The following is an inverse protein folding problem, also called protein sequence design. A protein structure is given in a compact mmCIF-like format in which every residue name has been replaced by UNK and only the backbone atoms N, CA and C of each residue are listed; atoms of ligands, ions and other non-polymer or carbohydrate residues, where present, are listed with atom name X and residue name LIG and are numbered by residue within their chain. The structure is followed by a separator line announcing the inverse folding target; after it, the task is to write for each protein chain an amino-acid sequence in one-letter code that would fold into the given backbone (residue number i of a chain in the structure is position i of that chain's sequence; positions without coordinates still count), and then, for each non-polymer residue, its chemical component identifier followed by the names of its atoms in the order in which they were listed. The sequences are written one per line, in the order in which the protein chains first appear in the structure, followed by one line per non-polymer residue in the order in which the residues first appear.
data_IF_093500778891
#
_entry.id   IF_093500778891
#
_cell.length_a   1.000
_cell.length_b   1.000
_cell.length_c   1.000
_cell.angle_alpha   90.00
_cell.angle_beta   90.00
_cell.angle_gamma   90.00
#
_symmetry.space_group_name_H-M   'P 1'
#
loop_
_entity.id
_entity.type
_entity.pdbx_description
1 polymer ?
#
# COMPACT_ATOMS: atom_id res chain seq x y z
N UNK A 1 -49.36 -77.84 -113.77
CA UNK A 1 -48.54 -77.29 -113.37
C UNK A 1 -48.53 -76.18 -112.69
N UNK A 2 -49.72 -75.42 -112.63
CA UNK A 2 -49.93 -74.54 -111.38
C UNK A 2 -49.84 -75.02 -109.86
N UNK A 3 -50.09 -76.33 -109.27
CA UNK A 3 -49.99 -76.55 -107.96
C UNK A 3 -48.53 -77.00 -107.53
N UNK A 4 -48.03 -77.08 -108.15
CA UNK A 4 -46.30 -76.79 -108.24
C UNK A 4 -45.79 -75.53 -107.90
N UNK A 5 -46.11 -74.80 -107.82
CA UNK A 5 -45.77 -73.44 -107.62
C UNK A 5 -46.34 -72.83 -106.52
N UNK A 6 -47.39 -72.89 -106.53
CA UNK A 6 -48.07 -72.65 -105.27
C UNK A 6 -47.53 -73.04 -104.11
N UNK A 7 -47.12 -74.40 -103.83
CA UNK A 7 -46.75 -74.82 -102.43
C UNK A 7 -45.08 -74.69 -102.33
N UNK A 8 -44.18 -74.49 -103.72
CA UNK A 8 -42.90 -73.92 -103.39
C UNK A 8 -43.03 -72.41 -102.75
N UNK A 9 -44.15 -71.72 -103.08
CA UNK A 9 -44.11 -70.02 -102.57
C UNK A 9 -44.27 -70.50 -101.23
N UNK A 10 -45.19 -70.63 -101.28
CA UNK A 10 -45.91 -70.95 -99.28
C UNK A 10 -44.12 -71.37 -98.81
N UNK A 11 -43.25 -72.28 -99.26
CA UNK A 11 -42.49 -72.45 -98.38
C UNK A 11 -41.53 -71.25 -98.44
N UNK A 12 -40.96 -70.55 -99.27
CA UNK A 12 -40.50 -69.39 -99.39
C UNK A 12 -41.08 -68.62 -97.95
N UNK A 13 -42.30 -68.38 -98.44
CA UNK A 13 -43.26 -67.43 -97.53
C UNK A 13 -42.67 -67.83 -95.76
N UNK A 14 -43.11 -69.40 -95.60
CA UNK A 14 -42.75 -69.84 -94.74
C UNK A 14 -41.28 -69.37 -93.71
N UNK A 15 -40.56 -69.69 -94.51
CA UNK A 15 -38.96 -69.41 -94.23
C UNK A 15 -38.47 -68.00 -94.09
N UNK A 16 -38.79 -67.22 -94.92
CA UNK A 16 -39.26 -65.52 -94.88
C UNK A 16 -39.58 -65.27 -93.27
N UNK A 17 -40.88 -65.96 -93.21
CA UNK A 17 -41.43 -65.66 -91.28
C UNK A 17 -40.43 -65.80 -90.50
N UNK A 18 -39.91 -67.59 -91.04
CA UNK A 18 -39.00 -68.00 -89.44
C UNK A 18 -37.55 -67.44 -89.63
N UNK A 19 -36.97 -66.72 -90.72
CA UNK A 19 -36.03 -65.79 -90.51
C UNK A 19 -36.16 -64.26 -89.71
N UNK A 20 -37.67 -63.51 -89.98
CA UNK A 20 -38.03 -62.39 -89.38
C UNK A 20 -38.25 -62.72 -87.66
N UNK A 21 -38.74 -64.03 -87.81
CA UNK A 21 -38.83 -64.58 -85.98
C UNK A 21 -37.82 -64.36 -85.45
N UNK A 22 -36.50 -64.69 -86.00
CA UNK A 22 -35.54 -64.96 -85.46
C UNK A 22 -34.56 -63.09 -85.44
N UNK A 23 -34.72 -62.99 -86.28
CA UNK A 23 -34.53 -61.33 -86.53
C UNK A 23 -35.30 -60.44 -85.07
N UNK A 24 -36.50 -60.91 -85.24
CA UNK A 24 -37.35 -60.46 -84.30
C UNK A 24 -37.16 -60.57 -83.16
N UNK A 25 -36.86 -61.91 -82.48
CA UNK A 25 -36.10 -62.64 -80.87
C UNK A 25 -34.97 -61.69 -80.82
N UNK A 26 -33.70 -61.44 -81.80
CA UNK A 26 -32.94 -61.33 -81.56
C UNK A 26 -32.80 -59.84 -81.20
N UNK A 27 -33.46 -58.61 -81.21
CA UNK A 27 -33.98 -57.41 -81.40
C UNK A 27 -34.46 -57.11 -80.38
N UNK A 28 -35.04 -57.68 -80.07
CA UNK A 28 -35.67 -58.41 -78.69
C UNK A 28 -35.13 -58.41 -77.66
N UNK A 29 -33.90 -59.20 -77.68
CA UNK A 29 -33.36 -59.59 -76.52
C UNK A 29 -32.18 -58.33 -76.49
N UNK A 30 -31.41 -57.64 -77.47
CA UNK A 30 -31.08 -56.40 -77.68
C UNK A 30 -31.68 -55.61 -76.72
N UNK A 31 -32.96 -55.26 -77.02
CA UNK A 31 -33.49 -54.26 -76.52
C UNK A 31 -33.75 -54.18 -75.02
N UNK A 32 -34.01 -55.89 -74.43
CA UNK A 32 -33.87 -56.05 -72.92
C UNK A 32 -32.62 -55.94 -72.64
N UNK A 33 -31.90 -56.09 -73.12
CA UNK A 33 -30.12 -56.11 -72.57
C UNK A 33 -29.99 -54.69 -72.19
N UNK A 34 -30.29 -53.65 -73.24
CA UNK A 34 -30.18 -52.39 -72.98
C UNK A 34 -31.02 -51.38 -71.88
N UNK A 35 -32.11 -52.13 -71.61
CA UNK A 35 -33.14 -51.32 -70.83
C UNK A 35 -32.30 -52.11 -69.65
N UNK A 36 -31.62 -52.88 -69.30
CA UNK A 36 -30.95 -53.86 -68.28
C UNK A 36 -30.11 -52.77 -67.50
N UNK A 37 -29.32 -52.30 -68.97
CA UNK A 37 -27.84 -51.56 -69.38
C UNK A 37 -28.48 -50.30 -68.26
N UNK A 38 -29.55 -49.60 -68.94
CA UNK A 38 -30.09 -48.28 -68.39
C UNK A 38 -30.49 -48.34 -67.31
N UNK A 39 -31.33 -48.87 -66.67
CA UNK A 39 -31.74 -49.58 -64.91
C UNK A 39 -30.46 -49.36 -63.88
N UNK A 40 -29.78 -49.80 -64.65
CA UNK A 40 -28.24 -50.01 -63.95
C UNK A 40 -27.45 -48.74 -63.75
N UNK A 41 -27.55 -48.28 -65.08
CA UNK A 41 -27.07 -46.79 -64.91
C UNK A 41 -27.61 -45.82 -64.45
N UNK A 42 -29.40 -46.08 -64.47
CA UNK A 42 -30.01 -44.82 -63.55
C UNK A 42 -29.89 -45.42 -62.25
N UNK A 43 -29.64 -46.42 -62.03
CA UNK A 43 -29.26 -46.61 -60.51
C UNK A 43 -28.43 -46.04 -59.62
N UNK A 44 -27.16 -46.19 -60.46
CA UNK A 44 -25.37 -45.71 -60.15
C UNK A 44 -25.96 -44.49 -59.84
N UNK A 45 -26.31 -43.57 -60.86
CA UNK A 45 -26.81 -42.04 -60.82
C UNK A 45 -27.47 -41.77 -59.73
N UNK A 46 -28.58 -42.54 -59.15
CA UNK A 46 -29.36 -42.05 -58.19
C UNK A 46 -28.75 -42.42 -56.92
N UNK A 47 -27.51 -43.04 -56.87
CA UNK A 47 -26.25 -43.48 -55.83
C UNK A 47 -25.46 -42.11 -55.62
N UNK A 48 -25.00 -41.99 -56.89
CA UNK A 48 -24.34 -40.90 -56.82
C UNK A 48 -24.93 -38.83 -56.48
N UNK A 49 -25.87 -39.20 -56.86
CA UNK A 49 -26.61 -37.77 -56.48
C UNK A 49 -26.89 -37.61 -54.91
N UNK A 50 -27.36 -38.79 -54.46
CA UNK A 50 -27.48 -39.02 -53.00
C UNK A 50 -26.02 -38.56 -52.13
N UNK A 51 -24.87 -39.03 -52.43
CA UNK A 51 -23.65 -38.98 -51.77
C UNK A 51 -23.66 -37.75 -51.91
N UNK A 52 -23.76 -37.17 -53.13
CA UNK A 52 -23.75 -35.61 -53.44
C UNK A 52 -24.07 -34.66 -52.22
N UNK A 53 -25.09 -34.92 -52.45
CA UNK A 53 -26.13 -34.23 -51.47
C UNK A 53 -25.54 -33.97 -49.66
N UNK A 54 -25.37 -35.96 -49.59
CA UNK A 54 -24.61 -35.60 -48.41
C UNK A 54 -23.51 -34.72 -47.82
N UNK A 55 -22.59 -34.76 -49.13
CA UNK A 55 -20.93 -34.09 -48.93
C UNK A 55 -21.38 -32.69 -48.86
N UNK A 56 -22.62 -31.96 -50.06
CA UNK A 56 -23.05 -30.97 -49.70
C UNK A 56 -23.28 -30.30 -48.51
N UNK A 57 -24.68 -30.87 -47.47
CA UNK A 57 -24.82 -30.87 -46.14
C UNK A 57 -23.89 -30.86 -45.57
N UNK A 58 -22.62 -31.88 -45.34
CA UNK A 58 -21.59 -32.02 -44.51
C UNK A 58 -20.32 -30.23 -44.91
N UNK A 59 -20.25 -30.23 -45.92
CA UNK A 59 -19.49 -28.85 -46.21
C UNK A 59 -20.19 -27.95 -45.57
N UNK A 60 -21.86 -27.60 -45.97
CA UNK A 60 -22.60 -26.34 -45.32
C UNK A 60 -22.68 -26.89 -44.22
N UNK A 61 -22.41 -27.48 -43.09
CA UNK A 61 -22.57 -27.75 -41.81
C UNK A 61 -21.07 -27.58 -40.99
N UNK A 62 -19.72 -27.55 -41.89
CA UNK A 62 -18.72 -27.50 -41.74
C UNK A 62 -18.56 -25.89 -41.35
N UNK A 63 -18.89 -25.50 -42.70
CA UNK A 63 -18.96 -23.76 -43.24
C UNK A 63 -19.36 -22.84 -41.99
N UNK A 64 -20.69 -23.58 -41.63
CA UNK A 64 -21.33 -22.80 -40.33
C UNK A 64 -20.40 -22.74 -38.61
N UNK A 65 -19.87 -23.73 -38.43
CA UNK A 65 -19.01 -24.30 -37.17
C UNK A 65 -18.00 -23.07 -37.89
N UNK A 66 -17.32 -22.95 -38.73
CA UNK A 66 -15.64 -21.91 -38.90
C UNK A 66 -16.46 -21.17 -38.64
N UNK A 67 -17.35 -20.16 -39.14
CA UNK A 67 -18.19 -19.13 -38.83
C UNK A 67 -18.15 -18.71 -37.70
N UNK A 68 -18.99 -19.83 -36.92
CA UNK A 68 -19.32 -19.33 -35.03
C UNK A 68 -18.07 -19.73 -34.61
N UNK A 69 -16.67 -20.48 -34.87
CA UNK A 69 -15.96 -20.22 -34.27
C UNK A 69 -14.64 -18.69 -34.61
N UNK A 70 -14.82 -18.31 -35.39
CA UNK A 70 -14.52 -17.59 -35.78
C UNK A 70 -15.29 -16.11 -35.16
N UNK A 71 -16.59 -15.69 -35.50
CA UNK A 71 -17.10 -15.08 -34.75
C UNK A 71 -16.69 -15.14 -32.90
N UNK A 72 -16.85 -16.15 -32.36
CA UNK A 72 -16.46 -16.21 -31.09
C UNK A 72 -15.14 -15.51 -30.92
N UNK A 73 -14.10 -16.10 -31.40
CA UNK A 73 -12.57 -15.61 -31.40
C UNK A 73 -12.85 -13.85 -31.65
N UNK A 74 -13.44 -13.11 -32.95
CA UNK A 74 -13.32 -11.70 -32.29
C UNK A 74 -14.34 -11.52 -31.47
N UNK A 75 -15.03 -12.00 -30.76
CA UNK A 75 -15.76 -11.18 -29.92
C UNK A 75 -14.99 -11.75 -28.68
N UNK A 76 -14.02 -12.22 -28.55
CA UNK A 76 -12.95 -12.11 -27.08
C UNK A 76 -11.74 -11.66 -27.55
N UNK A 77 -11.44 -11.47 -28.86
CA UNK A 77 -10.16 -10.28 -29.20
C UNK A 77 -10.66 -8.66 -28.94
N UNK A 78 -12.36 -8.68 -29.29
CA UNK A 78 -12.61 -7.16 -29.17
C UNK A 78 -12.60 -6.75 -27.42
N UNK A 79 -12.99 -7.53 -26.72
CA UNK A 79 -13.27 -7.82 -25.45
C UNK A 79 -11.90 -7.59 -24.31
N UNK A 80 -10.88 -8.37 -25.32
CA UNK A 80 -9.43 -7.84 -24.63
C UNK A 80 -8.59 -6.81 -24.83
N UNK A 81 -8.88 -6.45 -26.29
CA UNK A 81 -8.41 -4.99 -26.62
C UNK A 81 -9.31 -3.85 -26.20
N UNK A 82 -10.28 -3.83 -25.77
CA UNK A 82 -10.97 -2.99 -24.97
C UNK A 82 -10.62 -2.65 -23.51
N UNK A 83 -10.37 -4.24 -22.85
CA UNK A 83 -9.73 -4.03 -21.69
C UNK A 83 -8.53 -3.79 -21.79
N UNK A 84 -7.41 -4.22 -22.38
CA UNK A 84 -6.09 -3.42 -22.84
C UNK A 84 -5.99 -1.70 -22.71
N UNK A 85 -7.12 -1.61 -23.37
CA UNK A 85 -7.07 -0.06 -23.34
C UNK A 85 -7.38 0.84 -22.29
N UNK A 86 -8.81 -0.07 -21.79
CA UNK A 86 -8.98 0.65 -20.16
C UNK A 86 -8.01 0.70 -19.09
N UNK A 87 -7.44 -0.92 -19.34
CA UNK A 87 -5.77 -0.64 -18.16
C UNK A 87 -5.08 0.15 -18.67
N UNK A 88 -4.91 0.73 -19.57
CA UNK A 88 -3.58 1.08 -20.21
C UNK A 88 -4.10 2.67 -20.11
N UNK A 89 -5.47 3.41 -19.88
CA UNK A 89 -5.41 4.18 -19.60
C UNK A 89 -5.97 4.57 -17.65
N UNK A 90 -5.67 3.55 -16.97
CA UNK A 90 -5.68 3.35 -15.19
C UNK A 90 -4.17 3.38 -14.89
N UNK A 91 -3.48 2.85 -16.41
CA UNK A 91 -1.70 2.65 -15.44
C UNK A 91 -1.24 3.96 -15.84
N UNK A 92 -1.72 4.80 -16.72
CA UNK A 92 -1.52 6.05 -17.41
C UNK A 92 -1.72 7.15 -16.32
N UNK A 93 -2.98 6.93 -15.70
CA UNK A 93 -3.08 8.25 -14.74
C UNK A 93 -2.46 8.05 -13.56
N UNK A 94 -2.32 6.58 -12.87
CA UNK A 94 -2.10 6.33 -11.26
C UNK A 94 0.00 6.82 -11.89
N UNK A 95 0.74 6.72 -13.01
CA UNK A 95 1.87 7.03 -13.55
C UNK A 95 2.37 8.73 -13.03
N UNK A 96 0.96 9.21 -14.01
CA UNK A 96 1.16 10.44 -13.60
C UNK A 96 1.10 11.18 -11.95
N UNK A 97 -0.06 10.60 -11.49
CA UNK A 97 -0.18 10.83 -10.27
C UNK A 97 1.10 10.54 -9.36
N UNK A 98 1.57 9.56 -9.26
CA UNK A 98 2.84 8.96 -8.66
C UNK A 98 3.97 9.72 -9.09
N UNK A 99 4.23 10.45 -10.45
CA UNK A 99 5.03 11.36 -10.50
C UNK A 99 4.63 12.68 -10.19
N UNK A 100 3.36 12.84 -9.66
CA UNK A 100 3.38 14.47 -9.01
C UNK A 100 3.61 14.29 -7.17
N UNK A 101 3.21 13.21 -7.13
CA UNK A 101 3.61 12.62 -5.63
C UNK A 101 4.52 13.03 -5.25
N UNK A 102 5.96 12.14 -5.81
CA UNK A 102 7.05 12.31 -6.12
C UNK A 102 7.70 13.72 -6.04
N UNK A 103 7.46 14.78 -6.82
CA UNK A 103 7.66 16.09 -7.30
C UNK A 103 7.32 16.80 -5.58
N UNK A 104 6.65 16.60 -5.25
CA UNK A 104 5.76 17.27 -3.86
C UNK A 104 6.71 16.56 -2.94
N UNK A 105 6.85 15.35 -2.41
CA UNK A 105 8.29 14.66 -1.50
C UNK A 105 9.34 15.35 -1.68
N UNK A 106 10.11 15.49 -2.95
CA UNK A 106 11.26 15.97 -3.36
C UNK A 106 11.29 17.47 -2.70
N UNK A 107 10.31 18.52 -2.90
CA UNK A 107 10.01 19.60 -2.54
C UNK A 107 10.31 19.85 -1.09
N UNK A 108 9.06 18.83 -0.29
CA UNK A 108 9.28 18.95 1.21
C UNK A 108 10.83 18.49 1.58
N UNK A 109 11.03 17.60 1.39
CA UNK A 109 12.50 17.13 1.53
C UNK A 109 13.66 18.64 1.79
N UNK A 110 13.39 19.11 0.10
CA UNK A 110 14.41 20.28 0.40
C UNK A 110 13.87 21.36 1.10
N UNK A 111 12.82 21.68 1.33
CA UNK A 111 12.61 22.63 2.81
C UNK A 111 13.08 21.98 3.97
N UNK A 112 12.63 20.72 4.38
CA UNK A 112 13.41 20.58 5.51
C UNK A 112 14.93 20.19 5.63
N UNK A 113 15.54 20.11 4.60
CA UNK A 113 16.36 20.16 4.32
C UNK A 113 17.97 22.20 4.81
N UNK A 114 16.70 22.93 4.27
CA UNK A 114 16.64 24.12 4.41
C UNK A 114 17.08 24.74 6.06
N UNK A 115 15.58 23.80 6.33
CA UNK A 115 15.32 24.60 7.52
C UNK A 115 16.57 23.75 8.71
N UNK A 116 16.80 22.41 8.66
CA UNK A 116 18.11 21.98 9.51
C UNK A 116 19.36 22.73 9.13
N UNK A 117 19.68 23.33 7.60
CA UNK A 117 20.95 24.05 7.41
C UNK A 117 20.81 25.59 8.42
N UNK A 118 19.61 25.74 8.18
CA UNK A 118 19.43 26.99 9.23
C UNK A 118 19.74 27.12 10.37
N UNK A 119 18.51 26.35 10.85
CA UNK A 119 19.37 25.81 12.61
C UNK A 119 20.14 25.38 12.89
N UNK A 120 21.18 24.49 12.49
CA UNK A 120 22.56 24.02 12.57
C UNK A 120 23.38 25.16 12.67
N UNK A 121 23.21 26.34 11.82
CA UNK A 121 24.37 27.42 11.51
C UNK A 121 23.83 28.07 12.63
N UNK A 122 22.63 28.30 13.22
CA UNK A 122 21.80 28.90 14.56
C UNK A 122 22.79 28.81 15.34
N UNK A 123 22.44 27.13 15.64
CA UNK A 123 23.31 26.50 17.03
C UNK A 123 24.55 26.58 17.11
N UNK A 124 24.93 26.42 15.98
CA UNK A 124 26.66 27.15 16.33
C UNK A 124 26.80 28.28 16.32
N UNK A 125 26.19 29.42 15.97
CA UNK A 125 26.03 30.71 16.30
C UNK A 125 26.15 30.99 18.28
N UNK A 126 24.81 30.59 18.42
CA UNK A 126 24.49 29.96 19.54
C UNK A 126 25.75 29.70 20.94
N UNK A 127 26.58 28.39 20.27
CA UNK A 127 27.91 27.76 21.16
C UNK A 127 28.43 28.59 21.14
N UNK A 128 29.14 29.35 19.74
CA UNK A 128 29.66 30.57 20.20
C UNK A 128 29.92 31.55 20.90
N UNK A 129 28.49 31.89 20.91
CA UNK A 129 28.75 32.97 21.92
C UNK A 129 28.01 32.72 23.45
N UNK A 130 27.74 31.54 23.78
CA UNK A 130 28.03 30.63 25.01
C UNK A 130 29.50 30.76 25.43
N UNK A 131 30.27 30.25 24.62
CA UNK A 131 31.70 29.97 24.96
C UNK A 131 32.58 30.91 25.46
N UNK A 132 32.28 32.46 24.16
CA UNK A 132 32.57 33.59 24.54
C UNK A 132 32.49 34.08 26.30
N UNK A 133 30.89 33.95 26.41
CA UNK A 133 30.33 34.70 27.61
C UNK A 133 31.02 33.46 28.78
N UNK A 134 31.33 32.28 28.57
CA UNK A 134 32.12 31.17 29.97
C UNK A 134 33.53 32.04 30.03
N UNK A 135 34.22 32.53 28.88
CA UNK A 135 35.44 32.96 28.72
C UNK A 135 35.26 34.27 29.68
N UNK A 136 34.80 35.16 28.76
CA UNK A 136 34.40 36.73 29.60
C UNK A 136 33.91 36.42 31.30
N UNK A 137 33.37 35.21 31.45
CA UNK A 137 32.93 34.89 33.06
C UNK A 137 34.28 34.43 34.30
N UNK A 138 35.23 33.49 33.11
CA UNK A 138 35.73 32.92 33.93
C UNK A 138 36.70 33.74 34.18
N UNK A 139 37.37 35.05 33.14
CA UNK A 139 38.40 36.25 33.66
C UNK A 139 37.93 37.14 34.85
N UNK A 140 36.30 37.09 34.63
CA UNK A 140 36.25 38.50 35.53
C UNK A 140 35.80 37.44 37.04
N UNK A 141 35.67 36.50 36.44
CA UNK A 141 36.06 35.76 38.26
C UNK A 141 37.21 36.05 38.98
N UNK A 142 38.47 35.78 37.61
CA UNK A 142 39.94 35.32 38.17
C UNK A 142 40.10 36.80 38.66
N UNK A 143 39.94 37.83 37.69
CA UNK A 143 40.07 39.38 38.56
C UNK A 143 38.90 39.53 40.29
N UNK A 144 37.90 39.39 39.95
CA UNK A 144 37.19 39.30 41.47
C UNK A 144 38.33 38.93 42.25
N UNK A 145 38.88 37.29 42.40
CA UNK A 145 39.44 36.94 43.44
C UNK A 145 40.34 37.19 43.26
N UNK A 146 41.29 38.15 42.73
CA UNK A 146 42.69 39.06 42.66
C UNK A 146 42.31 40.22 43.34
N UNK A 147 41.04 40.88 43.50
CA UNK A 147 40.90 41.69 44.05
C UNK A 147 40.56 41.43 45.42
N UNK A 148 39.62 40.84 45.72
CA UNK A 148 39.61 39.96 47.01
C UNK A 148 40.57 39.95 47.72
N UNK A 149 41.37 39.30 47.16
CA UNK A 149 43.13 38.92 47.77
C UNK A 149 43.84 39.91 48.25
N UNK A 150 43.63 41.18 47.42
CA UNK A 150 44.30 42.68 47.57
C UNK A 150 43.44 43.38 48.92
N UNK A 151 42.34 42.95 48.70
CA UNK A 151 41.34 43.71 50.02
C UNK A 151 41.65 43.43 51.25
N UNK A 152 41.89 41.85 51.08
CA UNK A 152 41.90 41.23 52.49
C UNK A 152 43.47 41.14 52.78
N UNK A 153 44.51 41.21 52.45
CA UNK A 153 45.65 41.88 52.69
C UNK A 153 45.73 43.63 53.07
N UNK A 154 44.89 44.63 52.89
CA UNK A 154 44.85 45.58 52.86
C UNK A 154 43.95 45.80 54.43
N UNK A 155 43.46 45.13 54.73
CA UNK A 155 42.22 44.55 55.86
C UNK A 155 43.83 44.50 56.68
N UNK A 156 44.18 43.23 56.24
CA UNK A 156 45.16 42.61 57.89
C UNK A 156 45.88 43.80 57.73
N UNK A 157 46.84 44.31 56.98
CA UNK A 157 47.23 45.49 57.49
C UNK A 157 46.62 46.78 58.26
N UNK A 158 45.75 46.99 58.13
CA UNK A 158 44.62 47.80 58.52
C UNK A 158 44.45 47.13 60.36
N UNK A 159 44.21 46.42 60.30
CA UNK A 159 43.92 45.04 61.44
C UNK A 159 45.01 45.31 62.08
N UNK A 160 46.19 45.08 62.01
CA UNK A 160 47.67 45.51 62.50
C UNK A 160 47.87 46.52 63.01
N UNK A 161 47.77 47.87 62.46
CA UNK A 161 47.57 49.50 62.47
C UNK A 161 46.73 49.52 64.13
N UNK A 162 45.76 48.81 63.62
CA UNK A 162 44.14 49.11 64.57
C UNK A 162 44.57 48.60 66.31
N UNK A 163 45.37 46.95 66.07
CA UNK A 163 45.90 46.76 67.38
C UNK A 163 46.92 47.32 68.02
N UNK A 164 47.56 48.07 67.41
CA UNK A 164 48.63 49.33 67.93
C UNK A 164 48.37 50.57 68.46
N UNK A 165 46.66 50.72 68.51
CA UNK A 165 46.14 52.19 68.63
C UNK A 165 44.72 51.73 69.96
N UNK A 166 44.73 50.87 71.09
CA UNK A 166 43.65 50.99 71.83
C UNK A 166 43.92 51.84 72.87
N UNK A 167 43.05 52.95 72.88
CA UNK A 167 42.86 53.99 73.58
C UNK A 167 41.70 54.25 73.07
N UNK A 168 40.68 54.07 73.58
CA UNK A 168 39.31 54.84 74.20
C UNK A 168 38.60 55.23 72.46
N UNK A 169 37.71 55.33 72.29
CA UNK A 169 36.48 55.70 70.93
C UNK A 169 35.70 54.78 70.35
N UNK A 170 34.45 54.65 70.34
CA UNK A 170 33.96 54.63 68.99
C UNK A 170 33.04 53.97 69.33
N UNK A 171 31.70 54.46 70.09
CA UNK A 171 29.83 53.91 69.46
C UNK A 171 29.85 53.93 68.17
N UNK A 172 30.64 54.95 67.27
CA UNK A 172 29.92 55.42 66.20
C UNK A 172 29.61 54.22 64.87
N UNK A 173 31.38 53.26 65.19
CA UNK A 173 31.51 52.06 64.61
C UNK A 173 30.39 51.18 64.01
N UNK A 174 30.04 50.63 65.74
CA UNK A 174 29.06 49.79 65.75
C UNK A 174 27.18 50.30 64.91
N UNK A 175 27.38 51.59 64.73
CA UNK A 175 25.58 51.77 64.05
C UNK A 175 25.83 52.14 62.25
N UNK A 176 27.43 52.45 61.99
CA UNK A 176 27.71 52.08 60.39
C UNK A 176 27.36 51.00 60.26
N UNK A 177 28.24 49.94 60.68
CA UNK A 177 28.11 48.27 60.35
C UNK A 177 26.36 48.09 59.94
N UNK A 178 25.93 48.23 61.45
CA UNK A 178 24.10 48.16 61.51
C UNK A 178 23.79 48.50 60.53
N UNK A 179 23.50 49.74 59.54
CA UNK A 179 23.32 50.32 58.73
C UNK A 179 23.81 49.51 56.98
N UNK A 180 24.92 49.20 57.54
CA UNK A 180 25.21 48.60 56.25
C UNK A 180 24.43 47.36 55.81
N UNK A 181 24.42 46.30 57.06
CA UNK A 181 24.14 45.31 56.97
C UNK A 181 22.56 45.19 56.86
N UNK A 182 21.96 46.17 56.76
CA UNK A 182 20.45 46.69 56.91
C UNK A 182 20.78 46.78 55.31
N UNK A 183 21.15 47.49 54.61
CA UNK A 183 21.22 47.92 53.22
C UNK A 183 21.77 46.46 52.26
N UNK A 184 22.63 45.51 52.80
CA UNK A 184 22.80 44.37 51.84
C UNK A 184 21.25 43.63 52.38
N UNK A 185 20.68 43.52 53.27
CA UNK A 185 19.39 42.86 53.90
C UNK A 185 18.30 42.76 52.56
N UNK A 186 18.53 44.74 52.56
CA UNK A 186 17.05 45.33 51.36
C UNK A 186 17.43 44.90 50.23
N UNK A 187 18.82 44.70 49.65
CA UNK A 187 18.97 44.50 48.37
C UNK A 187 18.83 42.86 47.91
N UNK A 188 19.76 42.03 48.86
CA UNK A 188 19.19 40.62 49.14
C UNK A 188 17.49 40.56 49.14
N UNK A 189 17.05 41.26 49.87
CA UNK A 189 15.55 40.98 49.95
C UNK A 189 14.58 41.78 48.55
N UNK A 190 15.27 42.28 47.61
CA UNK A 190 14.76 42.58 46.61
C UNK A 190 15.20 42.05 45.31
N UNK A 191 16.62 41.25 45.23
CA UNK A 191 16.75 39.85 44.50
C UNK A 191 15.76 39.23 44.91
N UNK A 192 15.82 38.66 45.90
CA UNK A 192 14.65 37.56 45.93
C UNK A 192 13.25 37.18 45.29
N UNK A 193 12.94 38.99 46.19
CA UNK A 193 11.50 39.34 45.21
C UNK A 193 11.46 38.70 44.02
N UNK A 194 12.66 39.50 42.88
CA UNK A 194 12.50 39.19 41.66
C UNK A 194 12.51 38.12 41.04
N UNK A 195 13.48 36.97 41.67
CA UNK A 195 13.64 35.83 41.40
C UNK A 195 12.07 35.01 41.67
N UNK A 196 11.97 35.16 43.00
CA UNK A 196 10.28 34.49 43.17
C UNK A 196 9.15 35.00 42.04
N UNK A 197 9.26 36.06 41.76
CA UNK A 197 8.45 36.63 40.36
C UNK A 197 9.01 36.08 39.17
N UNK A 198 10.21 36.09 38.98
CA UNK A 198 10.27 35.19 37.48
C UNK A 198 10.19 34.05 37.67
N UNK A 199 10.04 33.22 38.33
CA UNK A 199 9.83 31.65 38.94
C UNK A 199 8.08 31.18 38.83
N UNK A 200 8.21 32.37 39.47
CA UNK A 200 6.15 32.27 39.31
C UNK A 200 5.70 32.47 37.48
N UNK A 201 6.42 33.37 37.01
CA UNK A 201 5.93 33.80 35.74
C UNK A 201 6.40 32.66 34.53
N UNK A 202 7.16 32.28 34.59
CA UNK A 202 8.18 30.93 33.75
C UNK A 202 7.58 29.71 34.40
N UNK A 203 7.10 29.55 35.71
CA UNK A 203 5.85 28.13 35.89
C UNK A 203 4.44 28.46 34.92
N UNK A 204 4.14 29.41 35.23
CA UNK A 204 3.06 29.71 34.18
C UNK A 204 3.16 29.81 33.14
N UNK A 205 4.21 30.49 32.21
CA UNK A 205 4.66 30.12 30.97
C UNK A 205 4.66 29.12 30.46
N UNK A 206 5.04 27.74 31.29
CA UNK A 206 5.33 26.70 31.46
C UNK A 206 4.08 25.64 30.84
N UNK A 207 3.36 26.00 31.91
CA UNK A 207 2.14 25.25 32.21
C UNK A 207 1.48 25.62 31.02
N UNK A 208 1.06 26.85 30.57
CA UNK A 208 0.59 27.23 29.04
C UNK A 208 1.18 26.39 28.22
N UNK A 209 2.38 26.53 27.86
CA UNK A 209 3.10 25.65 26.58
C UNK A 209 2.66 23.97 26.92
N UNK A 210 2.91 23.75 27.68
CA UNK A 210 2.28 22.15 27.87
C UNK A 210 0.91 22.02 27.84
N UNK A 211 0.52 22.76 28.26
CA UNK A 211 -1.62 22.82 28.04
C UNK A 211 -1.54 22.51 26.46
N UNK A 212 -0.71 23.90 25.63
CA UNK A 212 -1.15 23.89 24.32
C UNK A 212 -0.62 22.30 23.35
N UNK A 213 0.54 22.02 23.86
CA UNK A 213 1.00 20.73 23.36
C UNK A 213 0.04 19.56 23.98
N UNK A 214 -0.35 19.17 24.83
CA UNK A 214 -1.15 18.19 25.23
C UNK A 214 -2.70 18.49 23.98
N UNK A 215 -2.99 19.95 24.07
CA UNK A 215 -4.72 19.98 23.34
C UNK A 215 -4.15 19.93 21.66
N UNK A 216 -2.83 20.14 21.27
CA UNK A 216 -2.41 20.11 19.61
C UNK A 216 -2.04 18.57 19.82
N UNK A 217 -1.83 17.72 20.49
CA UNK A 217 -1.57 15.90 20.49
C UNK A 217 -2.93 15.56 20.18
N UNK A 218 -3.53 16.04 21.45
CA UNK A 218 -5.64 15.49 21.18
C UNK A 218 -5.75 16.12 20.22
N UNK A 219 -6.04 16.87 19.50
CA UNK A 219 -6.15 16.80 18.05
C UNK A 219 -5.98 16.32 17.34
N UNK A 220 -4.61 16.28 17.11
CA UNK A 220 -3.87 15.35 15.75
C UNK A 220 -4.39 14.04 16.08
N UNK A 221 -4.51 13.13 17.13
CA UNK A 221 -4.95 12.20 17.58
C UNK A 221 -6.49 12.13 16.77
N UNK A 222 -7.32 13.11 17.53
CA UNK A 222 -8.95 13.13 16.82
C UNK A 222 -9.11 13.16 15.46
N UNK A 223 -8.28 13.97 14.94
CA UNK A 223 -8.00 14.52 13.39
C UNK A 223 -7.94 13.01 12.80
N UNK A 224 -7.01 12.02 13.14
CA UNK A 224 -6.41 10.79 12.57
C UNK A 224 -7.91 10.40 12.41
N UNK A 225 -8.04 9.95 13.84
CA UNK A 225 -9.12 8.56 14.08
C UNK A 225 -9.94 8.93 13.20
N UNK A 226 -11.11 10.36 12.91
CA UNK A 226 -12.28 10.62 12.07
C UNK A 226 -11.87 10.61 10.98
N UNK A 227 -10.32 10.95 10.09
CA UNK A 227 -10.22 10.46 8.56
C UNK A 227 -9.86 9.11 8.75
N UNK A 228 -9.89 7.81 9.56
CA UNK A 228 -10.23 6.54 9.01
C UNK A 228 -11.04 5.96 9.38
N UNK A 229 -11.90 6.93 9.92
CA UNK A 229 -13.16 6.07 10.06
C UNK A 229 -14.69 6.16 9.55
N UNK A 230 -14.12 6.83 7.86
CA UNK A 230 -15.05 7.29 6.89
C UNK A 230 -14.85 6.50 5.34
N UNK A 231 -13.98 6.19 5.17
CA UNK A 231 -14.21 5.06 3.92
C UNK A 231 -12.48 4.82 3.11
N UNK A 232 -11.37 4.28 4.64
CA UNK A 232 -10.04 4.24 4.01
C UNK A 232 -9.51 2.48 4.65
N UNK A 233 -9.05 2.43 3.69
CA UNK A 233 -8.44 0.89 3.72
C UNK A 233 -7.28 0.94 4.74
N UNK A 234 -7.27 1.65 5.82
CA UNK A 234 -6.02 1.88 6.45
C UNK A 234 -6.57 2.15 7.79
N UNK A 235 -6.13 0.92 8.58
CA UNK A 235 -6.32 0.56 9.97
C UNK A 235 -5.24 1.15 11.15
N UNK A 236 -5.93 2.16 12.30
CA UNK A 236 -5.41 2.26 13.02
C UNK A 236 -4.29 1.38 14.19
N UNK A 237 -3.35 0.61 13.67
CA UNK A 237 -2.79 -0.70 14.49
C UNK A 237 -2.09 -0.18 15.88
N UNK A 238 -2.82 -0.08 17.55
CA UNK A 238 -1.90 0.39 18.52
C UNK A 238 -1.33 -0.32 19.17
N UNK A 239 0.60 -0.12 19.60
CA UNK A 239 1.09 -0.70 20.17
C UNK A 239 0.30 -1.53 21.67
N UNK A 240 0.46 -2.52 21.70
CA UNK A 240 0.08 -3.94 22.78
C UNK A 240 -1.24 -4.03 22.40
N UNK A 241 -1.96 -3.36 21.29
CA UNK A 241 -3.74 -4.22 21.05
C UNK A 241 -3.13 -6.16 20.25
N UNK A 242 -4.20 -7.07 21.01
CA UNK A 242 -4.05 -8.03 20.55
C UNK A 242 -5.44 -8.38 19.13
N UNK A 243 -4.94 -9.05 18.49
CA UNK A 243 -5.56 -8.93 16.96
C UNK A 243 -6.23 -10.19 17.50
N UNK A 244 -8.09 -10.01 17.88
CA UNK A 244 -8.53 -11.08 17.76
C UNK A 244 -9.16 -12.06 17.08
N UNK A 245 -9.01 -11.67 15.47
CA UNK A 245 -9.01 -12.28 14.44
C UNK A 245 -8.22 -13.59 14.64
N UNK A 246 -6.96 -13.50 14.69
CA UNK A 246 -6.01 -14.41 14.62
C UNK A 246 -6.11 -15.10 15.56
N UNK A 247 -6.43 -15.16 16.67
CA UNK A 247 -6.79 -15.81 18.02
C UNK A 247 -7.87 -16.98 17.60
N UNK A 248 -9.22 -16.31 17.24
CA UNK A 248 -10.56 -16.97 16.54
C UNK A 248 -9.94 -17.90 15.23
N UNK A 249 -9.37 -17.39 14.69
CA UNK A 249 -9.14 -18.52 13.23
C UNK A 249 -7.81 -20.03 13.74
N UNK A 250 -7.19 -19.13 14.48
CA UNK A 250 -6.13 -20.65 15.38
C UNK A 250 -6.93 -21.21 16.11
N UNK A 251 -8.20 -20.79 16.90
CA UNK A 251 -8.59 -21.67 17.60
C UNK A 251 -9.84 -22.47 17.10
N UNK A 252 -10.05 -21.96 15.59
CA UNK A 252 -11.69 -22.62 14.81
C UNK A 252 -10.44 -23.85 14.63
N UNK A 253 -9.28 -23.56 14.03
CA UNK A 253 -8.28 -24.53 13.24
C UNK A 253 -7.68 -25.99 14.24
N UNK A 254 -7.76 -25.87 15.38
CA UNK A 254 -7.24 -26.52 16.83
C UNK A 254 -8.21 -27.20 17.57
N UNK A 255 -9.06 -26.47 17.30
CA UNK A 255 -10.66 -27.27 18.05
C UNK A 255 -11.47 -27.21 17.45
N UNK A 256 -11.68 -27.83 16.46
CA UNK A 256 -13.38 -27.93 15.66
C UNK A 256 -14.10 -28.63 16.25
N UNK A 257 -14.32 -29.40 16.79
CA UNK A 257 -15.50 -29.71 18.27
C UNK A 257 -15.85 -29.56 19.10
N UNK A 258 -14.96 -27.98 19.97
CA UNK A 258 -14.94 -27.80 21.11
C UNK A 258 -15.76 -26.27 21.22
N UNK A 259 -15.55 -26.04 22.12
CA UNK A 259 -15.89 -23.99 21.86
C UNK A 259 -15.06 -23.00 21.79
N UNK A 260 -14.11 -23.29 20.68
CA UNK A 260 -13.44 -22.36 20.36
C UNK A 260 -13.15 -20.56 20.13
N UNK A 261 -14.95 -20.24 20.54
CA UNK A 261 -15.11 -19.14 19.92
C UNK A 261 -14.52 -18.45 21.83
N UNK A 262 -14.83 -18.93 22.41
CA UNK A 262 -14.85 -18.91 24.11
C UNK A 262 -13.62 -19.24 24.52
N UNK A 263 -12.39 -20.70 23.99
CA UNK A 263 -11.39 -20.51 24.12
C UNK A 263 -10.47 -19.47 23.44
N UNK A 264 -10.19 -19.06 22.27
CA UNK A 264 -10.34 -17.66 21.52
C UNK A 264 -10.47 -16.28 22.88
N UNK A 265 -11.47 -16.36 23.27
CA UNK A 265 -11.30 -15.23 23.87
C UNK A 265 -10.80 -15.06 25.30
N UNK A 266 -10.77 -16.19 25.78
CA UNK A 266 -9.86 -16.41 27.57
C UNK A 266 -8.64 -16.11 26.76
N UNK A 267 -8.14 -16.69 25.54
CA UNK A 267 -6.53 -16.52 25.30
C UNK A 267 -6.24 -15.09 24.87
N UNK A 268 -7.28 -14.58 23.79
CA UNK A 268 -7.00 -13.18 24.01
C UNK A 268 -6.90 -11.96 25.50
N UNK A 269 -7.76 -12.29 26.13
CA UNK A 269 -8.02 -11.30 26.83
C UNK A 269 -6.46 -12.23 28.31
N UNK A 270 -6.30 -12.73 28.40
CA UNK A 270 -5.11 -13.21 29.14
C UNK A 270 -3.86 -12.94 28.00
N UNK A 271 -3.61 -12.83 27.26
CA UNK A 271 -2.50 -11.75 26.22
C UNK A 271 -2.72 -10.53 26.23
N UNK A 272 -3.52 -10.07 26.13
CA UNK A 272 -4.34 -8.52 26.46
C UNK A 272 -3.57 -7.81 27.77
N UNK A 273 -3.66 -9.28 28.44
CA UNK A 273 -2.93 -8.92 30.31
C UNK A 273 -1.60 -8.78 30.13
N UNK A 274 -1.60 -9.71 30.32
CA UNK A 274 0.44 -9.85 29.42
C UNK A 274 0.94 -8.71 29.11
N UNK A 275 0.13 -8.25 28.11
CA UNK A 275 0.96 -7.03 26.98
C UNK A 275 0.66 -5.99 27.76
N UNK A 276 0.24 -5.96 28.87
CA UNK A 276 -0.25 -4.26 29.69
C UNK A 276 1.03 -4.15 30.75
N UNK A 277 1.50 -6.04 31.21
CA UNK A 277 2.60 -5.52 31.68
C UNK A 277 3.72 -5.72 31.48
N UNK A 278 4.54 -4.29 31.92
CA UNK A 278 5.81 -3.40 31.61
C UNK A 278 7.20 -4.30 31.84
N UNK A 279 7.07 -5.63 32.73
CA UNK A 279 7.85 -6.27 33.09
C UNK A 279 7.84 -7.27 32.03
N UNK A 280 7.09 -7.63 31.38
CA UNK A 280 6.79 -8.81 30.45
C UNK A 280 7.38 -8.77 29.35
N UNK A 281 8.46 -9.96 29.11
CA UNK A 281 9.46 -10.01 28.00
C UNK A 281 9.33 -11.34 27.25
N UNK A 282 8.42 -11.13 25.73
CA UNK A 282 7.53 -12.56 25.58
C UNK A 282 8.99 -12.96 24.76
N UNK A 283 10.17 -12.40 24.42
CA UNK A 283 11.90 -12.93 23.59
C UNK A 283 12.10 -13.01 24.77
N UNK A 284 13.16 -13.86 25.10
CA UNK A 284 14.18 -13.80 25.70
C UNK A 284 15.40 -13.46 25.04
N UNK A 285 16.28 -12.56 25.17
CA UNK A 285 17.51 -11.89 24.50
C UNK A 285 18.32 -13.31 24.13
N UNK A 286 18.50 -13.86 23.13
CA UNK A 286 19.88 -14.61 23.08
C UNK A 286 21.20 -14.22 23.06
N UNK A 287 21.68 -14.62 24.34
CA UNK A 287 23.25 -14.13 24.44
C UNK A 287 24.00 -15.38 24.11
#
# INVERSE_FOLDING_TARGET
MEYHNYEEELKKERHLVTILEKEIGYRNQQLSELGHKFNDTKETFLKLIAEQKFKDRRVMVLEQIYRDDISSRDYRLFKLERMYYDSYAIVRQLTSEKSKLQEEYTREIGKLQSINRKLKDDMNCQKKKLEQQAKELEECKAQNDLERTCLMDEIEKLKGKFQNKKSTESYCNLNAQIIALRDQLGEKTETLQYLECLNHTLTLKESMSNQELQDARKESIRSLEDMLSSRTTLVIKRMGEVDHTSFLQACSLKFPDGDWEEISAKLCSSREEYVKDPHWHPFKTCV
#
